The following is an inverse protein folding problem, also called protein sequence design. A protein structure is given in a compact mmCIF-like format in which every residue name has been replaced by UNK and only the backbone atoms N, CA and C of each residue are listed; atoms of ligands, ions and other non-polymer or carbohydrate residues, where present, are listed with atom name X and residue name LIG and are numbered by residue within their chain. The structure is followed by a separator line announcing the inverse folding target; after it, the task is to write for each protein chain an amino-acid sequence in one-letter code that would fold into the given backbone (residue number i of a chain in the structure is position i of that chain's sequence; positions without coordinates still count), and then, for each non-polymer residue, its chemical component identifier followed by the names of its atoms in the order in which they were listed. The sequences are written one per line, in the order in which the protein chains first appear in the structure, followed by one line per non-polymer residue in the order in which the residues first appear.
data_IF_682551641173
#
_entry.id   IF_682551641173
#
_cell.length_a   1.000
_cell.length_b   1.000
_cell.length_c   1.000
_cell.angle_alpha   90.00
_cell.angle_beta   90.00
_cell.angle_gamma   90.00
#
_symmetry.space_group_name_H-M   'P 1'
#
loop_
_entity.id
_entity.type
_entity.pdbx_description
1 polymer ?
#
# COMPACT_ATOMS: atom_id res chain seq x y z
N UNK A 1 -9.32 7.76 -15.57
CA UNK A 1 -8.72 8.42 -14.95
C UNK A 1 -7.32 7.71 -13.81
N UNK A 2 -7.87 6.38 -13.86
CA UNK A 2 -6.42 5.91 -13.23
C UNK A 2 -5.10 5.78 -14.13
N UNK A 3 -5.70 5.64 -15.52
CA UNK A 3 -4.30 5.74 -16.45
C UNK A 3 -3.34 6.93 -16.16
N UNK A 4 -4.89 7.95 -16.56
CA UNK A 4 -3.95 9.75 -16.94
C UNK A 4 -3.62 10.16 -15.25
N UNK A 5 -3.76 9.60 -14.17
CA UNK A 5 -2.95 9.87 -12.84
C UNK A 5 -1.93 8.91 -12.69
N UNK A 6 -1.86 7.67 -13.07
CA UNK A 6 -0.77 6.45 -13.88
C UNK A 6 0.31 7.41 -14.30
N UNK A 7 -0.03 7.71 -15.06
CA UNK A 7 1.39 8.74 -16.15
C UNK A 7 1.61 9.76 -15.38
N UNK A 8 0.72 10.46 -14.46
CA UNK A 8 1.57 11.64 -13.71
C UNK A 8 2.46 11.44 -12.11
N UNK A 9 1.88 9.72 -11.82
CA UNK A 9 2.83 9.05 -10.44
C UNK A 9 4.75 8.78 -11.31
N UNK A 10 4.07 8.26 -12.62
CA UNK A 10 5.31 7.90 -13.28
C UNK A 10 6.19 9.22 -13.85
N UNK A 11 5.65 9.69 -14.16
CA UNK A 11 6.15 11.15 -14.60
C UNK A 11 6.74 12.25 -13.39
N UNK A 12 6.50 11.55 -12.21
CA UNK A 12 6.48 12.50 -11.02
C UNK A 12 7.91 11.39 -10.72
N UNK A 13 7.91 10.24 -10.45
CA UNK A 13 8.55 9.65 -9.78
C UNK A 13 10.14 9.61 -10.88
N UNK A 14 10.10 9.51 -12.15
CA UNK A 14 11.53 9.78 -12.99
C UNK A 14 12.05 11.05 -12.51
N UNK A 15 11.38 12.65 -12.19
CA UNK A 15 11.84 13.76 -11.40
C UNK A 15 12.73 13.19 -10.39
N UNK A 16 12.70 12.05 -9.74
CA UNK A 16 13.55 11.73 -8.63
C UNK A 16 14.64 10.98 -9.18
N UNK A 17 14.22 10.17 -10.52
CA UNK A 17 15.83 9.42 -10.68
C UNK A 17 14.99 7.87 -10.95
N UNK A 18 13.79 7.58 -10.46
CA UNK A 18 13.05 6.35 -10.40
C UNK A 18 12.46 6.32 -12.11
N UNK A 19 13.11 4.89 -12.70
CA UNK A 19 11.98 4.11 -13.32
C UNK A 19 11.01 3.57 -13.61
N UNK A 20 9.60 3.80 -13.37
CA UNK A 20 8.26 3.32 -13.30
C UNK A 20 7.78 2.85 -14.14
N UNK A 21 7.32 1.67 -14.43
CA UNK A 21 6.30 0.98 -15.69
C UNK A 21 4.96 1.06 -15.02
N UNK A 22 3.58 0.91 -15.90
CA UNK A 22 2.58 0.66 -15.72
C UNK A 22 2.34 -0.59 -15.03
N UNK A 23 1.76 -1.32 -14.05
CA UNK A 23 1.34 -2.91 -13.84
C UNK A 23 -0.09 -2.40 -14.30
N UNK A 24 -0.39 -3.82 -15.54
CA UNK A 24 -2.01 -3.23 -15.77
C UNK A 24 -2.62 -4.07 -14.42
N UNK A 25 -3.30 -3.24 -14.10
CA UNK A 25 -4.20 -3.64 -12.82
C UNK A 25 -4.96 -4.72 -12.94
N UNK A 26 -5.82 -5.51 -12.02
CA UNK A 26 -6.53 -6.46 -12.38
C UNK A 26 -8.01 -5.88 -12.17
N UNK A 27 -8.80 -5.72 -13.45
CA UNK A 27 -10.25 -5.27 -13.29
C UNK A 27 -11.10 -5.81 -12.12
N UNK A 28 -11.73 -5.44 -11.07
CA UNK A 28 -12.63 -5.92 -10.22
C UNK A 28 -13.62 -7.19 -10.50
N UNK A 29 -14.29 -6.93 -11.93
CA UNK A 29 -15.06 -7.89 -12.35
C UNK A 29 -14.84 -9.29 -12.90
N UNK A 30 -13.20 -8.97 -12.66
CA UNK A 30 -12.77 -10.25 -13.42
C UNK A 30 -12.47 -11.09 -11.83
N UNK A 31 -12.01 -10.02 -11.08
CA UNK A 31 -11.28 -10.51 -9.55
C UNK A 31 -11.90 -12.14 -9.48
N UNK A 32 -13.22 -12.10 -9.45
CA UNK A 32 -14.48 -13.67 -8.25
C UNK A 32 -13.39 -14.46 -9.45
N UNK A 33 -13.75 -14.43 -10.24
CA UNK A 33 -12.98 -15.77 -11.21
C UNK A 33 -11.01 -15.75 -10.81
N UNK A 34 -10.67 -15.03 -11.02
CA UNK A 34 -9.39 -15.19 -10.85
C UNK A 34 -9.01 -15.68 -9.06
N UNK A 35 -9.89 -15.19 -8.50
CA UNK A 35 -9.40 -15.82 -6.95
C UNK A 35 -9.97 -17.07 -6.88
N UNK A 36 -11.27 -17.42 -7.65
CA UNK A 36 -11.79 -18.75 -7.94
C UNK A 36 -10.53 -20.09 -8.34
N UNK A 37 -9.89 -19.62 -9.28
CA UNK A 37 -9.36 -20.39 -10.36
C UNK A 37 -7.61 -20.20 -9.49
N UNK A 38 -7.32 -19.15 -8.53
CA UNK A 38 -5.87 -19.40 -7.70
C UNK A 38 -6.35 -20.09 -6.66
N UNK A 39 -7.77 -20.35 -5.99
CA UNK A 39 -7.83 -20.74 -4.98
C UNK A 39 -8.11 -20.16 -3.92
N UNK A 40 -8.07 -18.84 -3.88
CA UNK A 40 -8.28 -17.87 -2.99
C UNK A 40 -9.26 -17.43 -1.87
N UNK A 41 -9.30 -17.37 -0.89
CA UNK A 41 -10.53 -17.37 -0.51
C UNK A 41 -10.27 -16.27 0.42
N UNK A 42 -11.24 -15.45 0.73
CA UNK A 42 -11.05 -14.29 1.51
C UNK A 42 -11.56 -14.51 2.62
N UNK A 43 -10.68 -13.86 3.70
CA UNK A 43 -10.48 -14.15 4.83
C UNK A 43 -11.99 -13.85 5.70
N UNK A 44 -12.62 -14.70 6.56
CA UNK A 44 -13.50 -14.39 7.43
C UNK A 44 -14.09 -13.07 8.11
N UNK A 45 -13.89 -11.81 7.74
CA UNK A 45 -13.81 -10.47 8.61
C UNK A 45 -15.52 -9.99 8.31
N UNK A 46 -15.63 -9.04 9.10
CA UNK A 46 -17.01 -8.62 9.02
C UNK A 46 -16.78 -7.53 8.64
N UNK A 47 -15.32 -7.34 7.89
CA UNK A 47 -15.35 -6.63 6.53
C UNK A 47 -16.38 -6.77 5.55
N UNK A 48 -17.52 -5.89 5.39
CA UNK A 48 -18.36 -6.17 4.23
C UNK A 48 -17.49 -6.30 2.65
N UNK A 49 -16.49 -7.17 2.85
CA UNK A 49 -15.84 -7.63 1.46
C UNK A 49 -16.72 -7.86 0.33
N UNK A 50 -16.49 -7.40 -1.07
CA UNK A 50 -17.58 -7.77 -1.89
C UNK A 50 -16.93 -6.31 -2.72
N UNK A 51 -16.77 -6.11 -2.73
CA UNK A 51 -16.49 -4.60 -3.64
C UNK A 51 -15.13 -4.88 -4.23
N UNK A 52 -16.13 -4.62 -5.55
CA UNK A 52 -14.89 -5.14 -6.66
C UNK A 52 -14.06 -4.55 -7.08
N UNK A 53 -13.73 -3.70 -6.53
CA UNK A 53 -12.47 -2.40 -6.61
C UNK A 53 -11.68 -2.74 -5.64
N UNK A 54 -11.97 -3.10 -4.51
CA UNK A 54 -11.20 -3.52 -3.27
C UNK A 54 -10.76 -4.54 -3.88
N UNK A 55 -10.73 -5.98 -4.66
CA UNK A 55 -10.81 -7.51 -4.94
C UNK A 55 -9.85 -6.98 -5.80
N UNK A 56 -9.86 -6.05 -7.17
CA UNK A 56 -8.85 -5.97 -8.28
C UNK A 56 -7.62 -5.35 -7.83
N UNK A 57 -8.00 -4.53 -6.64
CA UNK A 57 -6.77 -3.89 -5.90
C UNK A 57 -6.25 -5.22 -4.85
N UNK A 58 -7.16 -5.74 -4.33
CA UNK A 58 -5.48 -7.03 -3.74
C UNK A 58 -5.24 -7.86 -4.82
N UNK A 59 -5.79 -8.61 -5.82
CA UNK A 59 -5.05 -8.99 -6.75
C UNK A 59 -4.12 -8.26 -7.58
N UNK A 60 -4.35 -7.16 -8.14
CA UNK A 60 -2.71 -6.47 -8.21
C UNK A 60 -2.11 -6.72 -7.89
N UNK A 61 -1.74 -6.01 -6.06
CA UNK A 61 -0.86 -6.57 -5.34
C UNK A 61 -0.36 -7.52 -5.14
N UNK A 62 -0.95 -8.68 -5.33
CA UNK A 62 -0.64 -9.89 -5.12
C UNK A 62 -0.04 -10.60 -6.34
N UNK A 63 -0.23 -10.28 -7.36
CA UNK A 63 0.37 -10.46 -8.80
C UNK A 63 1.68 -10.12 -8.42
N UNK A 64 1.73 -7.94 -8.25
CA UNK A 64 2.98 -7.93 -7.75
C UNK A 64 4.09 -8.47 -7.17
N UNK A 65 3.37 -8.67 -5.91
CA UNK A 65 4.25 -9.97 -5.03
C UNK A 65 4.62 -11.05 -5.22
N UNK A 66 3.88 -11.90 -6.57
CA UNK A 66 4.45 -12.69 -6.87
C UNK A 66 5.55 -12.72 -8.01
N UNK A 67 5.48 -11.52 -8.87
CA UNK A 67 6.37 -11.26 -9.68
C UNK A 67 7.82 -10.64 -8.93
N UNK A 68 7.66 -10.08 -7.81
CA UNK A 68 8.78 -9.92 -7.15
C UNK A 68 9.72 -11.34 -6.27
N UNK A 69 8.69 -12.05 -5.82
CA UNK A 69 9.52 -13.65 -5.67
C UNK A 69 9.95 -14.44 -6.55
N UNK A 70 9.24 -14.15 -7.75
CA UNK A 70 9.99 -15.06 -9.40
C UNK A 70 11.21 -14.10 -9.79
N UNK A 71 11.18 -12.73 -9.54
CA UNK A 71 12.39 -11.90 -10.06
C UNK A 71 13.89 -11.92 -9.05
N UNK A 72 13.45 -12.37 -8.00
CA UNK A 72 13.76 -12.32 -6.66
C UNK A 72 14.54 -11.13 -6.34
N UNK A 73 13.84 -10.27 -6.73
CA UNK A 73 13.78 -8.67 -6.63
C UNK A 73 13.12 -7.78 -5.72
N UNK A 74 13.25 -6.85 -4.98
CA UNK A 74 12.86 -6.02 -4.61
C UNK A 74 12.04 -5.27 -5.28
N UNK A 75 10.83 -5.09 -4.68
CA UNK A 75 9.78 -4.17 -5.74
C UNK A 75 9.05 -2.68 -4.92
N UNK A 76 9.63 -2.23 -5.38
CA UNK A 76 8.66 -0.41 -5.18
C UNK A 76 7.81 -0.66 -5.44
N UNK A 77 6.31 -0.76 -4.78
CA UNK A 77 4.85 -0.90 -5.35
C UNK A 77 4.43 0.95 -5.24
N UNK A 78 4.01 1.62 -6.53
CA UNK A 78 2.65 2.87 -6.61
C UNK A 78 1.75 2.58 -6.62
N UNK A 79 0.72 2.88 -5.94
CA UNK A 79 -0.76 3.35 -6.47
C UNK A 79 -0.77 4.38 -7.49
N UNK A 80 -2.05 4.14 -8.23
CA UNK A 80 -2.19 5.12 -9.44
C UNK A 80 -1.97 6.41 -8.87
N UNK A 81 -2.45 7.25 -7.46
CA UNK A 81 -2.50 8.15 -6.85
C UNK A 81 -1.37 8.58 -5.98
N UNK A 82 -0.41 7.58 -6.38
CA UNK A 82 0.63 8.14 -5.49
C UNK A 82 1.52 9.11 -6.46
N UNK A 83 1.93 10.02 -5.02
CA UNK A 83 2.69 11.55 -5.39
C UNK A 83 4.01 11.26 -5.10
N UNK A 84 4.82 11.24 -5.71
CA UNK A 84 6.34 11.85 -4.73
C UNK A 84 6.99 12.95 -4.76
N UNK A 85 7.11 12.89 -2.89
CA UNK A 85 7.84 14.27 -2.71
C UNK A 85 9.29 14.69 -2.61
N UNK A 86 9.94 13.77 -2.27
CA UNK A 86 11.08 13.59 -2.46
C UNK A 86 11.97 12.17 -3.13
N UNK A 87 13.46 12.35 -3.11
CA UNK A 87 13.99 11.25 -3.64
C UNK A 87 14.02 10.05 -2.43
N UNK A 88 13.94 9.02 -3.19
CA UNK A 88 14.46 7.75 -1.98
C UNK A 88 16.13 8.00 -1.37
N UNK A 89 16.44 7.72 0.06
CA UNK A 89 17.68 7.92 0.65
C UNK A 89 18.76 6.98 -0.23
N UNK A 90 20.08 6.98 0.04
CA UNK A 90 20.71 6.28 -0.83
C UNK A 90 20.88 4.98 -0.07
N UNK A 91 21.01 3.70 -0.55
CA UNK A 91 21.12 2.12 0.16
C UNK A 91 20.38 1.87 0.85
N UNK A 92 18.73 2.61 0.55
CA UNK A 92 17.24 2.43 0.74
C UNK A 92 17.00 0.86 1.35
N UNK A 93 17.43 0.31 0.18
CA UNK A 93 17.12 -1.21 0.66
C UNK A 93 18.22 -1.79 1.96
N UNK A 94 18.78 -0.99 1.91
CA UNK A 94 20.01 -1.73 3.51
C UNK A 94 18.84 -0.95 4.96
N UNK A 95 18.14 -0.01 4.99
CA UNK A 95 17.76 0.48 5.71
C UNK A 95 16.29 0.16 6.24
N UNK A 96 15.86 -1.29 5.60
CA UNK A 96 14.76 -2.46 6.62
C UNK A 96 14.77 -3.76 6.10
N UNK A 97 14.35 -4.46 6.66
CA UNK A 97 14.42 -5.95 6.71
C UNK A 97 13.73 -6.15 5.46
N UNK A 98 12.19 -6.27 5.43
CA UNK A 98 10.74 -6.95 5.04
C UNK A 98 10.43 -5.49 4.22
N UNK A 99 9.74 -4.63 4.58
CA UNK A 99 8.93 -4.22 4.14
C UNK A 99 9.38 -2.63 4.61
N UNK A 100 9.38 -1.64 3.82
CA UNK A 100 9.43 -0.21 3.73
C UNK A 100 7.94 0.96 3.38
N UNK A 101 7.52 1.25 4.11
CA UNK A 101 6.19 2.12 3.61
C UNK A 101 6.86 3.63 3.63
N UNK A 102 6.54 4.18 2.36
CA UNK A 102 7.20 5.39 1.70
C UNK A 102 6.32 6.84 2.29
N UNK A 103 4.71 6.73 2.50
CA UNK A 103 4.07 6.80 2.94
C UNK A 103 4.27 7.15 4.94
N UNK A 104 3.98 8.08 5.16
CA UNK A 104 4.35 7.95 6.92
C UNK A 104 2.85 8.32 7.31
N UNK A 105 2.25 7.54 7.71
CA UNK A 105 1.32 7.16 8.66
C UNK A 105 -0.05 7.87 7.97
N UNK A 106 -1.51 7.37 8.17
CA UNK A 106 -2.89 7.77 7.78
C UNK A 106 -2.89 9.05 8.01
N UNK A 107 -3.41 10.25 6.88
CA UNK A 107 -3.69 11.44 6.39
C UNK A 107 -4.67 11.65 7.75
N UNK A 108 -5.96 10.73 8.09
CA UNK A 108 -6.42 10.78 8.98
C UNK A 108 -6.40 11.03 10.37
N UNK A 109 -4.98 10.73 10.45
CA UNK A 109 -4.58 10.56 11.59
C UNK A 109 -3.75 12.11 12.07
N UNK A 110 -4.60 12.62 11.91
CA UNK A 110 -4.43 14.39 12.42
C UNK A 110 -3.35 14.40 13.52
N UNK A 111 -3.22 13.63 14.53
CA UNK A 111 -2.39 14.06 15.58
C UNK A 111 -1.27 13.51 15.66
N UNK A 112 -0.51 12.82 14.58
CA UNK A 112 0.67 11.86 14.17
C UNK A 112 1.43 12.60 13.48
N UNK A 113 0.80 12.96 12.66
CA UNK A 113 1.20 13.53 11.06
C UNK A 113 1.82 14.72 11.47
N UNK A 114 1.47 15.33 12.01
CA UNK A 114 1.63 17.14 12.70
C UNK A 114 2.92 16.77 13.48
N UNK A 115 3.03 15.74 14.31
CA UNK A 115 4.70 15.87 15.33
C UNK A 115 5.60 15.04 14.28
N UNK A 116 5.16 14.24 13.05
CA UNK A 116 6.59 13.83 12.57
C UNK A 116 6.95 14.59 11.49
N UNK A 117 6.20 15.34 10.72
CA UNK A 117 6.13 16.72 9.46
C UNK A 117 6.92 17.44 10.40
N UNK A 118 6.57 18.26 11.26
CA UNK A 118 7.25 18.88 11.81
C UNK A 118 8.65 18.65 12.61
N UNK A 119 8.75 17.70 12.75
CA UNK A 119 10.32 16.92 13.72
C UNK A 119 11.39 16.77 12.15
N UNK A 120 12.09 17.47 11.84
CA UNK A 120 13.75 17.52 11.86
C UNK A 120 12.86 16.64 9.70
N UNK A 121 13.90 17.81 8.62
CA UNK A 121 14.63 17.70 7.37
C UNK A 121 15.20 15.79 7.72
N UNK A 122 15.59 16.13 8.23
CA UNK A 122 16.60 14.05 8.28
C UNK A 122 15.34 12.89 8.27
N UNK A 123 16.04 12.30 7.05
CA UNK A 123 15.34 11.14 7.26
C UNK A 123 15.56 10.13 8.34
N UNK A 124 14.88 9.97 8.72
CA UNK A 124 14.66 8.70 9.92
C UNK A 124 13.58 7.40 9.53
N UNK A 125 14.16 6.11 9.69
CA UNK A 125 13.78 5.07 9.40
C UNK A 125 13.16 4.28 11.13
N UNK A 126 12.14 3.74 11.31
CA UNK A 126 11.57 2.87 12.30
C UNK A 126 10.92 1.82 12.22
N UNK A 127 10.78 1.14 12.89
CA UNK A 127 9.72 -0.07 12.73
C UNK A 127 8.34 0.18 13.23
N UNK A 128 7.36 -0.37 12.91
CA UNK A 128 5.84 -0.43 13.98
C UNK A 128 6.39 -1.03 14.89
N UNK A 129 7.44 -2.11 15.52
CA UNK A 129 7.45 -3.27 16.37
C UNK A 129 8.25 -2.04 17.76
N UNK A 130 8.68 -1.02 17.23
CA UNK A 130 9.28 -0.21 18.22
C UNK A 130 8.33 0.34 18.84
N UNK A 131 8.66 0.45 20.21
CA UNK A 131 8.02 0.72 21.23
C UNK A 131 8.03 2.16 22.34
N UNK A 132 9.07 2.14 21.94
CA UNK A 132 9.59 4.05 22.57
C UNK A 132 8.65 4.85 21.55
N UNK A 133 8.72 4.47 20.21
CA UNK A 133 8.25 5.48 19.31
C UNK A 133 7.08 5.67 19.66
N UNK A 134 6.45 5.03 19.86
CA UNK A 134 4.61 4.28 20.00
C UNK A 134 4.35 4.50 21.25
N UNK A 135 5.14 4.62 22.33
CA UNK A 135 4.20 4.48 23.59
C UNK A 135 2.92 5.02 24.44
N UNK A 136 2.80 5.89 23.27
CA UNK A 136 1.51 6.15 23.41
C UNK A 136 0.06 6.03 22.58
N UNK A 137 0.06 5.23 21.58
CA UNK A 137 -0.59 4.11 20.69
C UNK A 137 -1.01 3.08 21.09
N UNK A 138 -0.60 2.65 22.04
CA UNK A 138 -1.23 1.56 22.48
C UNK A 138 -2.62 1.23 22.76
N UNK A 139 -3.28 2.01 22.88
CA UNK A 139 -4.74 2.37 23.09
C UNK A 139 -5.80 1.66 22.49
N UNK A 140 -5.33 1.55 21.12
CA UNK A 140 -6.42 0.76 19.95
C UNK A 140 -6.08 -0.05 18.68
N UNK A 141 -6.41 -1.07 19.02
CA UNK A 141 -6.41 -2.18 17.91
C UNK A 141 -5.22 -2.57 16.88
N UNK A 142 -3.90 -2.40 17.78
CA UNK A 142 -2.89 -3.16 16.27
C UNK A 142 -2.12 -1.81 15.60
N UNK A 143 -1.36 -1.43 15.42
CA UNK A 143 -0.03 -0.75 15.08
C UNK A 143 -0.89 -0.66 13.52
N UNK A 144 -2.00 -0.26 12.82
CA UNK A 144 -2.54 -0.61 11.52
C UNK A 144 -2.01 0.94 10.82
N UNK A 145 -0.80 1.20 10.24
CA UNK A 145 -0.40 1.96 9.19
C UNK A 145 -1.46 1.78 7.80
N UNK A 146 -3.16 2.22 7.87
CA UNK A 146 -4.03 2.24 6.75
C UNK A 146 -3.18 2.78 5.48
N UNK A 147 -3.16 2.41 4.64
CA UNK A 147 -3.05 3.13 3.00
C UNK A 147 -1.77 1.91 2.94
N UNK A 148 -1.69 2.02 1.23
CA UNK A 148 -0.47 1.55 0.55
C UNK A 148 -0.43 2.05 -0.47
N UNK A 149 -0.30 3.47 -0.42
CA UNK A 149 0.35 4.62 -1.45
C UNK A 149 1.68 4.25 -2.24
N UNK A 150 2.51 4.04 -1.51
CA UNK A 150 3.42 3.33 -2.06
C UNK A 150 4.34 2.84 -0.55
N UNK A 151 5.10 1.50 -1.20
CA UNK A 151 6.25 0.83 -0.41
C UNK A 151 7.12 0.05 -1.13
N UNK A 152 7.90 -0.40 -0.21
CA UNK A 152 9.59 -1.30 -1.13
C UNK A 152 8.98 -2.60 -0.38
N UNK A 153 8.81 -3.80 -1.34
CA UNK A 153 8.96 -5.00 -0.27
C UNK A 153 9.89 -5.81 -1.20
N UNK A 154 10.41 -6.59 0.11
CA UNK A 154 11.62 -7.76 -0.27
C UNK A 154 11.30 -9.21 -0.53
N UNK A 155 11.38 -10.05 -1.47
CA UNK A 155 11.36 -11.35 -2.19
C UNK A 155 10.37 -11.99 -1.31
N UNK A 156 11.22 -12.34 0.36
CA UNK A 156 11.30 -12.89 1.20
C UNK A 156 9.69 -12.47 2.04
N UNK A 157 9.61 -11.25 2.30
CA UNK A 157 8.13 -10.81 2.56
C UNK A 157 6.92 -11.04 1.45
N UNK A 158 7.36 -10.87 0.33
CA UNK A 158 6.20 -10.63 -0.46
C UNK A 158 5.63 -12.64 -0.57
N UNK A 159 7.01 -13.27 0.10
CA UNK A 159 6.57 -14.96 -0.42
C UNK A 159 5.86 -15.09 0.68
N UNK A 160 6.10 -14.75 2.02
CA UNK A 160 5.77 -14.79 3.34
C UNK A 160 3.81 -14.23 3.13
N UNK A 161 3.69 -13.10 2.46
CA UNK A 161 2.20 -12.48 2.75
C UNK A 161 1.70 -13.09 1.78
N UNK A 162 1.73 -13.86 0.30
CA UNK A 162 1.49 -14.77 -0.28
C UNK A 162 0.77 -16.26 0.25
N UNK A 163 2.02 -16.85 1.11
CA UNK A 163 1.58 -17.82 2.06
C UNK A 163 0.72 -17.81 3.07
N UNK A 164 0.37 -16.52 3.53
CA UNK A 164 -0.57 -15.94 4.54
C UNK A 164 -2.19 -16.33 3.48
N UNK A 165 -1.87 -15.38 2.34
CA UNK A 165 -3.12 -15.72 1.77
C UNK A 165 -3.08 -17.10 1.44
N UNK A 166 -2.73 -17.73 1.35
CA UNK A 166 -3.10 -19.24 0.89
C UNK A 166 -3.72 -20.12 2.11
N UNK A 167 -2.86 -19.79 2.92
CA UNK A 167 -3.13 -20.73 4.46
C UNK A 167 -4.68 -19.70 5.16
N UNK A 168 -4.72 -18.63 5.14
CA UNK A 168 -5.73 -18.05 6.29
C UNK A 168 -7.00 -17.43 5.39
N UNK A 169 -6.74 -17.04 4.32
CA UNK A 169 -7.28 -16.15 2.99
C UNK A 169 -6.97 -14.91 3.18
N UNK A 170 -7.69 -13.94 1.60
CA UNK A 170 -6.91 -13.04 1.51
C UNK A 170 -7.97 -11.53 2.28
N UNK A 171 -6.88 -10.53 2.52
CA UNK A 171 -7.83 -9.33 2.88
C UNK A 171 -7.15 -7.87 2.24
N UNK A 172 -8.25 -6.54 2.25
CA UNK A 172 -7.39 -5.90 1.56
C UNK A 172 -5.87 -5.71 1.37
N UNK A 173 -5.44 -5.14 0.42
CA UNK A 173 -3.98 -5.18 0.33
C UNK A 173 -3.07 -4.35 1.56
N UNK A 174 -3.76 -3.47 2.04
CA UNK A 174 -3.18 -2.50 2.97
C UNK A 174 -2.75 -3.32 4.05
N UNK A 175 -4.27 -4.02 4.64
CA UNK A 175 -4.33 -5.09 6.05
C UNK A 175 -3.98 -6.15 5.60
N UNK A 176 -3.53 -6.85 4.03
CA UNK A 176 -2.66 -8.01 4.21
C UNK A 176 -1.07 -7.79 4.68
N UNK A 177 -0.43 -6.60 4.42
CA UNK A 177 0.95 -6.01 4.66
C UNK A 177 1.27 -5.99 6.03
N UNK A 178 -0.26 -6.45 7.32
CA UNK A 178 -0.23 -6.18 8.33
C UNK A 178 -0.76 -7.47 9.20
N UNK A 179 -0.81 -8.55 8.33
CA UNK A 179 -1.63 -10.19 8.33
C UNK A 179 -0.44 -11.08 10.07
N UNK A 180 0.51 -10.55 9.88
CA UNK A 180 1.69 -11.00 10.50
C UNK A 180 3.00 -10.16 11.27
N UNK A 181 2.93 -10.88 12.66
CA UNK A 181 3.98 -9.90 13.28
C UNK A 181 5.89 -10.66 12.69
N UNK A 182 5.52 -11.53 11.99
CA UNK A 182 6.71 -11.93 11.24
C UNK A 182 7.33 -10.97 9.78
N UNK A 183 6.73 -10.73 9.50
CA UNK A 183 7.54 -9.27 8.82
C UNK A 183 7.45 -8.09 9.16
N UNK A 184 8.56 -7.41 9.59
CA UNK A 184 9.09 -6.11 10.04
C UNK A 184 8.37 -5.17 8.92
N UNK A 185 7.65 -4.00 9.54
CA UNK A 185 7.16 -3.02 8.74
C UNK A 185 8.20 -1.84 9.34
N UNK A 186 8.62 -1.22 8.44
CA UNK A 186 9.45 0.12 8.50
C UNK A 186 8.56 0.96 8.33
N UNK A 187 8.43 2.34 8.98
CA UNK A 187 7.78 3.74 8.00
C UNK A 187 9.05 4.83 7.76
N UNK A 188 8.79 5.42 6.95
CA UNK A 188 10.31 6.41 6.68
C UNK A 188 9.19 7.85 6.96
N UNK A 189 9.95 8.62 7.52
CA UNK A 189 9.64 9.90 8.17
C UNK A 189 10.69 10.99 7.73
N UNK A 190 10.78 12.10 6.87
CA UNK A 190 9.35 12.61 6.43
C UNK A 190 8.77 11.56 5.43
N UNK A 191 7.81 11.73 4.70
CA UNK A 191 7.20 10.90 3.96
C UNK A 191 7.79 11.21 2.20
N UNK A 192 7.88 9.93 1.82
CA UNK A 192 8.67 10.12 0.52
C UNK A 192 7.56 10.30 -0.60
N UNK A 193 6.21 9.61 -0.06
CA UNK A 193 5.15 9.78 -0.85
C UNK A 193 4.10 10.13 -0.07
N UNK A 194 3.00 10.65 -0.84
CA UNK A 194 1.94 11.26 -0.20
C UNK A 194 0.49 10.88 -1.83
N UNK A 195 -0.74 10.80 -1.11
CA UNK A 195 -1.75 10.59 -2.43
C UNK A 195 -1.55 12.02 -3.45
N UNK A 196 -1.63 12.03 -4.46
CA UNK A 196 -1.68 13.43 -4.97
C UNK A 196 -3.26 14.22 -4.44
N UNK A 197 -2.80 15.56 -4.55
CA UNK A 197 -4.22 16.75 -3.99
C UNK A 197 -5.19 16.70 -4.85
N UNK A 198 -4.67 16.28 -6.05
CA UNK A 198 -6.20 16.30 -7.22
C UNK A 198 -7.17 15.03 -6.66
N UNK A 199 -6.77 13.65 -6.35
CA UNK A 199 -7.29 13.04 -5.74
C UNK A 199 -8.47 13.09 -4.76
N UNK A 200 -8.09 14.04 -3.78
CA UNK A 200 -8.60 14.87 -2.49
C UNK A 200 -9.75 15.27 -3.01
N UNK A 201 -9.23 16.27 -3.66
CA UNK A 201 -10.68 17.15 -4.44
C UNK A 201 -11.73 16.06 -5.43
N UNK A 202 -10.88 15.09 -5.74
CA UNK A 202 -12.16 14.14 -6.20
C UNK A 202 -13.36 13.25 -5.35
N UNK A 203 -12.17 12.47 -4.15
CA UNK A 203 -12.56 12.29 -3.63
C UNK A 203 -13.72 12.86 -2.34
N UNK A 204 -13.43 14.29 -2.48
CA UNK A 204 -14.22 15.40 -1.90
C UNK A 204 -15.99 15.52 -2.83
N UNK A 205 -15.95 15.57 -4.37
CA UNK A 205 -17.06 14.94 -5.28
C UNK A 205 -17.80 13.82 -4.29
N UNK A 206 -17.87 12.81 -3.68
CA UNK A 206 -18.42 11.43 -3.36
C UNK A 206 -18.67 11.23 -4.49
N UNK A 207 -18.18 11.25 -5.93
CA UNK A 207 -18.57 10.71 -7.46
C UNK A 207 -17.49 9.71 -7.78
N UNK A 208 -16.59 9.67 -7.62
CA UNK A 208 -14.96 9.05 -8.36
C UNK A 208 -14.63 7.99 -7.62
N UNK A 209 -14.76 7.78 -6.19
CA UNK A 209 -14.37 6.00 -6.22
C UNK A 209 -14.46 4.84 -6.94
N UNK A 210 -13.79 4.33 -7.77
CA UNK A 210 -13.54 3.39 -8.93
C UNK A 210 -14.43 2.47 -7.95
N UNK A 211 -13.86 2.16 -6.75
CA UNK A 211 -14.21 1.23 -5.46
C UNK A 211 -15.82 1.50 -5.22
N UNK A 212 -16.32 2.63 -5.11
CA UNK A 212 -17.70 3.00 -5.15
C UNK A 212 -18.46 3.00 -6.02
N UNK A 213 -18.08 3.24 -7.17
CA UNK A 213 -19.28 3.64 -8.33
C UNK A 213 -19.78 2.39 -9.28
N UNK A 214 -19.04 1.32 -8.71
CA UNK A 214 -19.40 0.09 -9.77
C UNK A 214 -20.45 -0.75 -9.08
N UNK A 215 -21.27 -0.55 -7.87
CA UNK A 215 -22.51 -0.69 -7.17
C UNK A 215 -23.63 0.15 -7.37
N UNK A 216 -23.33 1.26 -7.72
CA UNK A 216 -24.69 2.05 -8.17
C UNK A 216 -25.59 1.56 -9.58
N UNK A 217 -24.69 0.73 -10.34
CA UNK A 217 -25.20 0.37 -12.14
C UNK A 217 -25.14 -1.05 -12.32
N UNK A 218 -25.77 -1.58 -10.63
CA UNK A 218 -26.34 -2.71 -10.99
C UNK A 218 -27.55 -3.08 -10.33
N UNK A 219 -28.54 -2.23 -10.24
CA UNK A 219 -29.90 -2.24 -9.99
C UNK A 219 -30.82 -2.14 -10.83
#
# INVERSE_FOLDING_TARGET
ISRSMGAKCIARAKEFGIEAEIFPGIHGKDAHQILHDLGLRQYKSKMKGGRLGVLGCFLSHYFLWTECVENNDPFMILEHDAWMLRPLPENVLDLFPDVLKLDSLDPYSKTYNKKLSEQNEEITIWSLHDREVHGKLEHSRGLYSMGGYGYIIKPHAAAHIIEQCNMYGFRPADHQLHTTDEIDIHHISPSIVRIHEDYHDLRAMKTMSLTRNLEANSS
#
